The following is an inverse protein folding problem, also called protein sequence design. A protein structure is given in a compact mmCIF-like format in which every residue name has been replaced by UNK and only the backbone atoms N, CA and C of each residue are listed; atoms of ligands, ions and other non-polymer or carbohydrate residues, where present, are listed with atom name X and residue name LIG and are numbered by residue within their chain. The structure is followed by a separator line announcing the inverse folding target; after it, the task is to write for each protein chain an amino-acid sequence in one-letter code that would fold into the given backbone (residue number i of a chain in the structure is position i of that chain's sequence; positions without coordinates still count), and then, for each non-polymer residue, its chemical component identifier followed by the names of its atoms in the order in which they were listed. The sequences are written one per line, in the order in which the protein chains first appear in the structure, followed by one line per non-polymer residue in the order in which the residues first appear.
data_IF_442414561735
#
_entry.id   IF_442414561735
#
_cell.length_a   1.000
_cell.length_b   1.000
_cell.length_c   1.000
_cell.angle_alpha   90.00
_cell.angle_beta   90.00
_cell.angle_gamma   90.00
#
_symmetry.space_group_name_H-M   'P 1'
#
loop_
_entity.id
_entity.type
_entity.pdbx_description
1 polymer ?
#
# COMPACT_ATOMS: atom_id res chain seq x y z
N UNK A 1 -24.36 -5.85 -26.29
CA UNK A 1 -23.81 -5.21 -27.85
C UNK A 1 -22.69 -4.64 -27.29
N UNK A 2 -23.74 -3.27 -27.28
CA UNK A 2 -22.92 -1.59 -27.30
C UNK A 2 -22.04 -1.81 -26.26
N UNK A 3 -22.39 -2.17 -24.55
CA UNK A 3 -21.69 -2.07 -23.66
C UNK A 3 -20.40 -3.30 -23.97
N UNK A 4 -20.41 -4.20 -23.73
CA UNK A 4 -19.67 -5.04 -24.59
C UNK A 4 -18.47 -4.75 -25.73
N UNK A 5 -18.94 -3.46 -26.59
CA UNK A 5 -17.58 -3.38 -27.26
C UNK A 5 -17.03 -1.96 -26.44
N UNK A 6 -17.97 -1.75 -25.57
CA UNK A 6 -17.09 -0.71 -24.86
C UNK A 6 -16.22 -1.33 -23.80
N UNK A 7 -16.20 -2.02 -23.04
CA UNK A 7 -15.53 -2.98 -22.23
C UNK A 7 -14.20 -3.74 -22.73
N UNK A 8 -14.83 -3.88 -24.14
CA UNK A 8 -13.60 -4.30 -24.89
C UNK A 8 -12.76 -3.58 -25.62
N UNK A 9 -12.81 -2.54 -25.33
CA UNK A 9 -11.83 -0.95 -25.85
C UNK A 9 -10.65 -1.21 -24.48
N UNK A 10 -11.05 -1.21 -23.64
CA UNK A 10 -10.32 -1.24 -22.03
C UNK A 10 -9.29 -2.55 -22.20
N UNK A 11 -7.93 -2.22 -21.41
CA UNK A 11 -7.14 -3.40 -21.42
C UNK A 11 -7.63 -3.40 -20.36
N UNK A 12 -7.11 -5.12 -20.00
CA UNK A 12 -6.90 -5.93 -18.61
C UNK A 12 -7.42 -5.41 -17.54
N UNK A 13 -6.49 -4.24 -17.07
CA UNK A 13 -6.48 -3.20 -15.59
C UNK A 13 -7.89 -2.66 -16.08
N UNK A 14 -8.24 -2.06 -16.85
CA UNK A 14 -9.50 -1.10 -16.74
C UNK A 14 -10.56 -2.23 -16.74
N UNK A 15 -10.78 -3.35 -17.73
CA UNK A 15 -11.59 -4.46 -16.48
C UNK A 15 -11.56 -4.78 -15.16
N UNK A 16 -10.66 -5.22 -15.15
CA UNK A 16 -10.64 -5.40 -13.55
C UNK A 16 -10.83 -4.54 -13.19
N UNK A 17 -10.75 -2.97 -13.21
CA UNK A 17 -11.14 -2.09 -12.25
C UNK A 17 -12.69 -1.48 -11.90
N UNK A 18 -13.20 -1.95 -13.18
CA UNK A 18 -15.09 -1.86 -13.55
C UNK A 18 -15.21 -2.97 -12.50
N UNK A 19 -14.69 -4.66 -12.54
CA UNK A 19 -15.49 -5.65 -11.48
C UNK A 19 -14.70 -5.17 -10.50
N UNK A 20 -13.96 -4.73 -10.06
CA UNK A 20 -13.50 -3.86 -8.70
C UNK A 20 -14.71 -2.75 -8.00
N UNK A 21 -15.03 -1.80 -9.14
CA UNK A 21 -15.99 -1.28 -8.66
C UNK A 21 -17.39 -1.85 -8.58
N UNK A 22 -17.92 -3.20 -9.24
CA UNK A 22 -19.13 -4.02 -9.15
C UNK A 22 -18.40 -4.49 -7.82
N UNK A 23 -17.19 -5.41 -7.40
CA UNK A 23 -17.40 -5.58 -5.74
C UNK A 23 -17.46 -4.83 -4.63
N UNK A 24 -17.02 -3.80 -4.66
CA UNK A 24 -17.30 -2.42 -3.68
C UNK A 24 -18.55 -2.19 -3.73
N UNK A 25 -19.35 -1.97 -4.77
CA UNK A 25 -20.43 -1.59 -4.42
C UNK A 25 -21.62 -2.65 -4.07
N UNK A 26 -21.27 -3.60 -4.35
CA UNK A 26 -22.51 -5.02 -4.28
C UNK A 26 -22.06 -6.15 -3.58
N UNK A 27 -20.49 -6.30 -3.03
CA UNK A 27 -20.09 -7.75 -2.48
C UNK A 27 -20.06 -8.74 -3.22
N UNK A 28 -19.97 -8.34 -4.62
CA UNK A 28 -19.61 -9.72 -5.53
C UNK A 28 -18.03 -10.29 -5.61
N UNK A 29 -17.92 -11.86 -4.96
CA UNK A 29 -16.65 -12.30 -5.12
C UNK A 29 -16.21 -12.77 -6.38
N UNK A 30 -17.11 -13.31 -7.03
CA UNK A 30 -16.32 -13.99 -8.39
C UNK A 30 -16.61 -13.31 -9.99
N UNK A 31 -16.52 -12.16 -10.02
CA UNK A 31 -16.61 -11.65 -11.49
C UNK A 31 -15.85 -11.88 -12.73
N UNK A 32 -16.24 -12.61 -13.77
CA UNK A 32 -14.88 -12.97 -14.54
C UNK A 32 -14.85 -11.62 -15.39
N UNK A 33 -13.45 -11.05 -15.45
CA UNK A 33 -13.45 -9.89 -16.15
C UNK A 33 -12.14 -9.83 -17.36
N UNK A 34 -11.68 -10.63 -17.86
CA UNK A 34 -11.13 -11.08 -18.61
C UNK A 34 -12.02 -10.97 -20.16
N UNK A 35 -13.07 -11.75 -20.25
CA UNK A 35 -13.70 -11.68 -21.14
C UNK A 35 -15.09 -10.44 -21.02
N UNK A 36 -15.05 -9.40 -21.89
CA UNK A 36 -16.36 -8.20 -22.34
C UNK A 36 -17.55 -8.42 -22.11
N UNK A 37 -18.04 -9.90 -22.77
CA UNK A 37 -19.37 -10.64 -22.76
C UNK A 37 -19.30 -10.93 -21.17
N UNK A 38 -18.78 -11.90 -20.85
CA UNK A 38 -19.18 -12.48 -19.28
C UNK A 38 -18.94 -11.51 -18.40
N UNK A 39 -18.12 -10.35 -18.23
CA UNK A 39 -18.28 -9.14 -17.30
C UNK A 39 -19.61 -8.71 -17.52
N UNK A 40 -20.28 -8.24 -18.93
CA UNK A 40 -21.66 -7.48 -19.17
C UNK A 40 -22.19 -7.95 -18.56
N UNK A 41 -22.49 -9.59 -18.79
CA UNK A 41 -23.63 -10.56 -18.45
C UNK A 41 -23.51 -10.69 -16.79
N UNK A 42 -22.74 -11.11 -16.56
CA UNK A 42 -22.47 -10.65 -14.79
C UNK A 42 -23.13 -9.14 -14.25
N UNK A 43 -23.06 -8.48 -14.73
CA UNK A 43 -23.21 -6.78 -14.19
C UNK A 43 -24.81 -6.84 -14.75
N UNK A 44 -25.37 -7.39 -15.87
CA UNK A 44 -26.62 -7.44 -15.73
C UNK A 44 -27.59 -8.55 -14.83
N UNK A 45 -27.30 -9.44 -14.53
CA UNK A 45 -27.92 -10.27 -13.61
C UNK A 45 -27.85 -9.14 -12.46
N UNK A 46 -27.52 -8.30 -12.11
CA UNK A 46 -27.67 -7.47 -11.17
C UNK A 46 -28.84 -7.36 -10.60
N UNK A 47 -30.01 -7.83 -9.91
CA UNK A 47 -31.10 -7.55 -9.81
C UNK A 47 -31.30 -5.96 -9.44
N UNK A 48 -32.22 -5.21 -9.92
CA UNK A 48 -32.49 -3.64 -9.67
C UNK A 48 -33.52 -3.36 -8.56
N UNK A 49 -33.14 -2.82 -7.23
CA UNK A 49 -34.20 -2.72 -6.40
C UNK A 49 -35.19 -2.11 -6.98
N UNK A 50 -36.47 -1.55 -6.30
CA UNK A 50 -37.89 -1.06 -7.41
C UNK A 50 -37.28 0.14 -6.90
N UNK A 51 -37.59 0.86 -7.90
CA UNK A 51 -37.38 2.76 -8.03
C UNK A 51 -35.89 3.44 -7.79
N UNK A 52 -35.05 2.27 -8.10
CA UNK A 52 -33.59 2.69 -8.29
C UNK A 52 -32.70 2.74 -9.59
N UNK A 53 -31.93 3.19 -9.56
CA UNK A 53 -31.01 2.60 -11.60
C UNK A 53 -30.79 1.41 -11.03
N UNK A 54 -30.70 0.86 -12.54
CA UNK A 54 -30.37 -0.50 -12.42
C UNK A 54 -28.99 -0.92 -12.03
N UNK A 55 -28.32 -1.47 -11.34
CA UNK A 55 -27.30 -1.96 -10.54
C UNK A 55 -25.89 -1.78 -11.78
N UNK A 56 -26.08 -2.41 -12.72
CA UNK A 56 -25.33 -1.83 -14.24
C UNK A 56 -24.81 -0.59 -14.11
N UNK A 57 -25.46 0.10 -14.66
CA UNK A 57 -25.24 2.12 -14.55
C UNK A 57 -24.83 2.25 -13.57
N UNK A 58 -24.87 1.77 -12.08
CA UNK A 58 -24.29 2.53 -11.01
C UNK A 58 -22.84 2.02 -10.71
N UNK A 59 -22.55 0.68 -11.37
CA UNK A 59 -21.27 0.09 -11.55
C UNK A 59 -20.56 1.45 -12.77
N UNK A 60 -20.90 1.45 -13.88
CA UNK A 60 -20.66 1.98 -15.05
C UNK A 60 -20.09 3.58 -14.53
N UNK A 61 -21.32 4.19 -14.00
CA UNK A 61 -21.24 5.22 -14.03
C UNK A 61 -20.07 5.80 -12.41
N UNK A 62 -19.89 4.63 -11.49
CA UNK A 62 -18.28 4.89 -10.52
C UNK A 62 -17.36 4.59 -11.17
N UNK A 63 -17.51 4.02 -11.62
CA UNK A 63 -16.05 3.02 -13.21
C UNK A 63 -15.57 4.79 -13.73
N UNK A 64 -16.46 5.13 -14.43
CA UNK A 64 -16.32 6.08 -15.61
C UNK A 64 -16.12 7.93 -14.62
N UNK A 65 -16.65 7.78 -13.08
CA UNK A 65 -15.86 8.73 -12.83
C UNK A 65 -14.72 8.83 -12.19
N UNK A 66 -14.10 7.85 -11.94
CA UNK A 66 -12.67 7.55 -12.14
C UNK A 66 -11.92 7.74 -12.80
N UNK A 67 -11.97 7.03 -14.44
CA UNK A 67 -11.66 6.82 -15.46
C UNK A 67 -11.79 8.19 -15.96
N UNK A 68 -10.89 9.12 -16.02
CA UNK A 68 -11.08 10.35 -17.07
C UNK A 68 -10.50 10.23 -18.37
N UNK A 69 -10.72 9.01 -18.67
CA UNK A 69 -9.92 8.12 -20.73
C UNK A 69 -11.34 8.57 -21.48
N UNK A 70 -11.39 8.06 -22.87
CA UNK A 70 -11.80 8.57 -23.74
C UNK A 70 -12.93 6.98 -23.49
N UNK A 71 -12.98 6.05 -22.88
CA UNK A 71 -13.89 5.18 -23.11
C UNK A 71 -14.91 5.41 -21.42
N UNK A 72 -14.08 5.78 -20.11
CA UNK A 72 -14.94 6.53 -19.45
C UNK A 72 -15.78 7.52 -20.10
N UNK A 73 -15.71 8.97 -20.48
CA UNK A 73 -16.46 9.38 -21.55
C UNK A 73 -17.70 8.63 -22.46
N UNK A 74 -17.46 7.72 -23.09
CA UNK A 74 -18.26 6.78 -24.06
C UNK A 74 -19.02 6.23 -22.68
N UNK A 75 -18.36 5.64 -21.85
CA UNK A 75 -19.51 5.00 -20.77
C UNK A 75 -20.42 5.63 -20.33
N UNK A 76 -20.43 7.07 -19.76
CA UNK A 76 -21.29 7.98 -19.68
C UNK A 76 -21.81 8.78 -20.36
N UNK A 77 -21.66 7.89 -21.79
CA UNK A 77 -22.31 8.60 -22.80
C UNK A 77 -23.98 7.90 -23.50
N UNK A 78 -23.49 6.47 -23.20
CA UNK A 78 -24.08 5.16 -23.02
C UNK A 78 -25.27 5.16 -21.90
N UNK A 79 -24.34 5.18 -20.71
CA UNK A 79 -25.39 5.22 -19.68
C UNK A 79 -26.61 6.16 -19.57
N UNK A 80 -26.78 8.08 -20.29
CA UNK A 80 -27.16 8.67 -20.30
C UNK A 80 -28.75 8.35 -21.08
N UNK A 81 -28.14 7.42 -22.52
CA UNK A 81 -28.54 7.16 -23.35
C UNK A 81 -29.69 5.85 -22.82
N UNK A 82 -29.45 4.86 -21.73
CA UNK A 82 -29.52 3.74 -21.21
C UNK A 82 -31.13 4.63 -20.19
N UNK A 83 -30.49 5.74 -19.42
CA UNK A 83 -31.25 6.50 -18.48
C UNK A 83 -33.00 7.36 -19.00
N UNK A 84 -32.15 7.38 -20.34
CA UNK A 84 -33.10 8.31 -20.86
C UNK A 84 -34.30 7.46 -21.48
N UNK A 85 -33.98 6.26 -21.86
CA UNK A 85 -34.89 5.14 -22.55
C UNK A 85 -35.63 4.28 -20.93
N UNK A 86 -34.87 4.92 -20.26
CA UNK A 86 -35.68 4.06 -18.60
C UNK A 86 -36.75 5.44 -17.72
N UNK A 87 -36.41 5.72 -18.50
CA UNK A 87 -36.93 7.55 -17.50
C UNK A 87 -36.62 7.65 -16.41
N UNK A 88 -35.37 7.19 -15.88
CA UNK A 88 -34.44 7.65 -15.09
C UNK A 88 -33.49 9.02 -14.72
N UNK A 89 -33.46 9.66 -15.28
CA UNK A 89 -32.61 10.98 -15.95
C UNK A 89 -32.52 11.16 -14.75
N UNK A 90 -33.14 11.78 -13.66
CA UNK A 90 -33.32 12.31 -11.80
C UNK A 90 -32.20 11.15 -11.32
N UNK A 91 -32.64 10.36 -11.08
CA UNK A 91 -31.97 9.25 -10.39
C UNK A 91 -29.85 9.25 -11.01
N UNK A 92 -30.07 9.22 -12.45
CA UNK A 92 -28.71 9.32 -13.30
C UNK A 92 -28.33 10.48 -12.38
N UNK A 93 -28.60 11.64 -12.63
CA UNK A 93 -28.13 12.68 -12.02
C UNK A 93 -27.54 12.42 -10.73
N UNK A 94 -28.32 12.29 -9.46
CA UNK A 94 -28.11 12.31 -8.42
C UNK A 94 -26.85 10.81 -8.41
N UNK A 95 -26.88 9.81 -9.27
CA UNK A 95 -25.85 8.99 -9.21
C UNK A 95 -24.35 9.64 -9.28
N UNK A 96 -24.57 10.33 -10.50
CA UNK A 96 -23.29 11.12 -11.01
C UNK A 96 -22.64 12.43 -10.13
N UNK A 97 -23.68 12.69 -9.30
CA UNK A 97 -23.08 13.29 -7.81
C UNK A 97 -22.46 12.42 -6.60
N UNK A 98 -22.77 11.40 -6.65
CA UNK A 98 -22.48 10.72 -5.38
C UNK A 98 -21.37 10.07 -6.03
N UNK A 99 -21.16 9.58 -7.25
CA UNK A 99 -19.99 9.09 -8.29
C UNK A 99 -18.78 10.04 -8.22
N UNK A 100 -18.74 11.71 -8.49
CA UNK A 100 -17.99 12.34 -8.42
C UNK A 100 -17.32 12.90 -7.54
N UNK A 101 -18.35 13.00 -6.26
CA UNK A 101 -17.37 12.94 -4.96
C UNK A 101 -16.85 11.71 -4.44
N UNK A 102 -17.24 10.55 -4.92
CA UNK A 102 -16.56 9.08 -4.92
C UNK A 102 -15.29 9.36 -5.51
N UNK A 103 -14.98 9.80 -6.57
CA UNK A 103 -13.97 9.73 -7.73
C UNK A 103 -12.91 11.14 -6.88
N UNK A 104 -13.63 12.08 -6.79
CA UNK A 104 -12.60 13.26 -5.94
C UNK A 104 -12.20 12.77 -4.59
N UNK A 105 -12.98 11.58 -3.73
CA UNK A 105 -12.04 10.89 -2.67
C UNK A 105 -11.47 10.17 -2.69
N UNK A 106 -11.36 9.48 -3.74
CA UNK A 106 -10.43 8.47 -4.56
C UNK A 106 -8.96 9.43 -5.12
N UNK A 107 -9.64 10.16 -5.64
CA UNK A 107 -8.40 11.03 -6.35
C UNK A 107 -7.74 11.60 -5.28
N UNK A 108 -8.47 12.21 -4.11
CA UNK A 108 -7.89 12.71 -3.17
C UNK A 108 -6.70 11.76 -2.30
N UNK A 109 -7.42 10.84 -2.21
CA UNK A 109 -6.58 9.34 -1.60
C UNK A 109 -5.64 9.22 -2.47
N UNK A 110 -5.56 8.70 -3.93
CA UNK A 110 -4.47 8.73 -4.92
C UNK A 110 -3.44 9.82 -4.86
N UNK A 111 -3.73 11.36 -4.73
CA UNK A 111 -3.17 12.64 -5.07
C UNK A 111 -2.09 12.80 -3.84
N UNK A 112 -2.74 12.14 -2.29
CA UNK A 112 -1.85 11.84 -1.14
C UNK A 112 -0.85 10.69 -1.16
N UNK A 113 -1.34 9.60 -2.30
CA UNK A 113 -0.37 8.43 -2.34
C UNK A 113 0.71 8.54 -3.46
N UNK A 114 0.45 9.75 -4.17
CA UNK A 114 1.51 10.15 -5.16
C UNK A 114 2.56 11.06 -4.95
N UNK A 115 3.18 11.72 -3.53
CA UNK A 115 3.72 12.57 -3.23
C UNK A 115 4.37 11.39 -2.62
N UNK A 116 5.36 10.90 -2.55
CA UNK A 116 6.62 10.50 -1.86
C UNK A 116 7.92 10.78 -1.31
N UNK A 117 8.33 10.12 -0.53
CA UNK A 117 10.12 10.73 0.05
C UNK A 117 10.80 9.04 0.31
N UNK A 118 11.42 9.08 -0.60
CA UNK A 118 12.19 8.00 -0.78
C UNK A 118 13.89 8.02 -0.02
N UNK A 119 13.68 7.03 1.12
CA UNK A 119 15.11 7.49 1.82
C UNK A 119 15.70 6.26 2.22
N UNK A 120 16.98 6.36 1.05
CA UNK A 120 18.07 4.93 0.94
C UNK A 120 19.07 5.25 2.84
N UNK A 121 19.12 4.21 3.04
CA UNK A 121 20.06 4.17 4.14
C UNK A 121 20.82 2.77 3.60
N UNK A 122 22.20 3.09 3.39
CA UNK A 122 23.13 2.37 3.25
C UNK A 122 23.44 1.54 4.36
N UNK A 123 24.33 0.39 4.30
CA UNK A 123 24.87 -0.31 5.58
C UNK A 123 25.68 0.01 6.43
N UNK A 124 25.42 -0.01 7.42
CA UNK A 124 26.59 0.63 8.31
C UNK A 124 27.65 -0.19 8.17
N UNK A 125 28.88 0.32 7.89
CA UNK A 125 30.33 -0.19 8.44
C UNK A 125 30.73 0.01 9.23
N UNK A 126 30.74 0.05 10.20
CA UNK A 126 32.04 -0.11 10.88
C UNK A 126 31.56 0.75 12.48
N UNK A 127 32.53 0.70 13.86
CA UNK A 127 31.95 1.10 15.23
C UNK A 127 31.00 2.75 14.70
N UNK A 128 29.77 2.18 15.84
CA UNK A 128 28.66 3.33 16.33
C UNK A 128 27.76 3.65 15.16
N UNK A 129 27.53 2.30 14.22
CA UNK A 129 26.34 2.58 13.44
C UNK A 129 26.05 3.48 12.44
N UNK A 130 27.42 4.15 12.19
CA UNK A 130 27.15 5.25 11.26
C UNK A 130 26.89 4.75 9.78
N UNK A 131 25.91 5.42 9.18
CA UNK A 131 25.66 5.53 7.78
C UNK A 131 25.61 6.33 6.53
N UNK A 132 25.66 6.19 5.55
CA UNK A 132 25.40 7.03 4.30
C UNK A 132 24.21 7.12 4.02
N UNK A 133 23.38 8.33 3.75
CA UNK A 133 22.13 8.05 3.10
C UNK A 133 21.61 8.76 2.42
N UNK A 134 20.33 8.55 0.63
CA UNK A 134 19.83 9.63 0.02
C UNK A 134 18.47 9.49 0.64
N UNK A 135 18.00 10.88 -0.32
CA UNK A 135 16.58 10.90 -0.10
C UNK A 135 16.16 11.78 -1.70
N UNK A 136 15.34 11.02 -2.00
CA UNK A 136 13.91 11.57 -3.64
C UNK A 136 13.24 11.85 -2.87
N UNK A 137 12.33 12.43 -3.42
CA UNK A 137 10.99 13.19 -4.06
C UNK A 137 10.98 12.23 -4.93
N UNK A 138 9.26 11.56 -4.80
CA UNK A 138 8.55 11.44 -6.34
C UNK A 138 7.43 11.57 -6.17
N UNK A 139 6.94 12.30 -7.19
CA UNK A 139 5.14 12.49 -7.58
C UNK A 139 5.24 11.89 -8.86
N UNK A 140 3.94 11.39 -9.03
CA UNK A 140 4.25 10.34 -9.99
C UNK A 140 5.01 9.51 -11.00
N UNK A 141 5.68 10.29 -12.23
CA UNK A 141 6.57 10.03 -12.83
C UNK A 141 7.85 10.68 -12.46
N UNK A 142 7.33 12.18 -11.87
CA UNK A 142 8.76 12.88 -11.22
C UNK A 142 9.04 12.66 -10.21
N UNK A 143 10.80 12.46 -10.42
CA UNK A 143 11.76 11.97 -9.56
C UNK A 143 12.78 13.62 -9.44
N UNK A 144 12.22 13.62 -8.10
CA UNK A 144 14.01 15.02 -7.61
C UNK A 144 14.86 14.48 -6.62
N UNK A 145 15.93 14.70 -6.62
CA UNK A 145 17.12 13.72 -5.80
C UNK A 145 17.04 15.55 -4.63
N UNK A 146 16.75 15.13 -3.42
CA UNK A 146 17.04 15.68 -2.27
C UNK A 146 18.16 16.13 -1.50
N UNK A 147 19.19 15.32 -1.51
CA UNK A 147 19.92 14.73 -0.75
C UNK A 147 20.94 13.51 -0.92
N UNK A 148 22.19 13.63 -1.18
CA UNK A 148 23.14 12.38 -0.72
C UNK A 148 24.00 12.95 0.18
N UNK A 149 24.29 12.06 1.59
CA UNK A 149 25.13 12.14 2.01
C UNK A 149 26.12 11.33 1.94
N UNK A 150 27.18 11.12 0.91
CA UNK A 150 28.20 9.79 1.34
C UNK A 150 29.06 9.96 2.25
N UNK A 151 28.94 10.86 2.95
CA UNK A 151 30.16 10.77 4.66
C UNK A 151 29.21 10.11 5.87
N UNK A 152 29.59 9.04 6.06
CA UNK A 152 28.46 8.24 7.30
C UNK A 152 28.68 9.40 7.98
N UNK A 153 27.33 8.81 8.99
CA UNK A 153 26.78 10.17 10.01
C UNK A 153 26.21 8.87 11.03
N UNK A 154 26.15 9.72 12.27
CA UNK A 154 25.12 9.18 12.95
C UNK A 154 23.67 8.80 12.42
N UNK A 155 22.71 7.95 13.63
CA UNK A 155 21.50 8.01 13.65
C UNK A 155 20.73 9.50 14.24
N UNK A 156 20.73 10.12 14.86
CA UNK A 156 20.48 11.70 15.25
C UNK A 156 21.10 12.66 14.06
N UNK A 157 21.92 12.44 13.87
CA UNK A 157 22.73 13.35 12.44
C UNK A 157 21.99 13.56 11.27
N UNK A 158 20.74 12.02 11.14
CA UNK A 158 20.41 11.15 9.79
C UNK A 158 19.41 11.55 10.18
N UNK A 159 18.74 11.58 11.43
CA UNK A 159 17.15 11.98 11.99
C UNK A 159 16.81 13.47 11.69
N UNK A 160 18.06 14.22 11.81
CA UNK A 160 18.14 15.76 12.16
C UNK A 160 17.73 15.94 10.24
N UNK A 161 18.83 15.36 9.74
CA UNK A 161 18.67 15.81 8.67
C UNK A 161 17.62 15.51 7.46
N UNK A 162 17.09 14.46 7.77
CA UNK A 162 15.72 13.83 7.36
C UNK A 162 14.12 14.58 7.80
N UNK A 163 14.62 15.43 9.12
CA UNK A 163 13.14 15.81 9.58
C UNK A 163 13.55 17.42 8.78
N UNK A 164 14.78 18.42 8.27
CA UNK A 164 14.54 19.53 7.90
C UNK A 164 14.21 19.16 6.30
N UNK A 165 14.60 18.01 5.36
CA UNK A 165 14.17 17.78 4.03
C UNK A 165 12.34 17.55 4.31
N UNK A 166 12.06 17.04 5.53
CA UNK A 166 10.57 16.59 5.24
C UNK A 166 9.80 17.62 5.80
N UNK A 167 10.47 18.74 6.79
CA UNK A 167 9.47 19.69 7.00
C UNK A 167 9.36 21.02 5.46
N UNK A 168 10.07 20.89 4.62
CA UNK A 168 10.44 21.47 3.48
C UNK A 168 10.03 20.77 2.12
N UNK A 169 9.68 19.59 1.92
CA UNK A 169 9.16 18.59 0.66
C UNK A 169 7.88 17.51 1.32
N UNK A 170 7.68 17.91 2.37
CA UNK A 170 6.51 16.51 2.80
C UNK A 170 5.77 17.01 3.36
N UNK A 171 4.21 16.97 2.99
CA UNK A 171 2.93 17.14 3.36
C UNK A 171 2.40 16.39 4.60
N UNK A 172 2.43 16.57 5.51
CA UNK A 172 2.01 15.39 7.26
C UNK A 172 0.83 15.07 6.35
N UNK A 173 0.64 13.71 6.71
CA UNK A 173 -0.20 12.74 7.27
C UNK A 173 -0.57 12.40 5.32
N UNK A 174 -0.43 13.14 4.52
CA UNK A 174 -0.71 12.91 3.28
C UNK A 174 0.93 12.27 2.27
N UNK A 175 2.43 12.62 3.03
CA UNK A 175 3.50 12.27 1.96
C UNK A 175 3.76 10.65 2.56
N UNK A 176 3.92 10.12 2.00
CA UNK A 176 4.34 8.60 2.14
C UNK A 176 6.03 8.73 1.96
N UNK A 177 6.37 8.26 3.20
CA UNK A 177 7.66 8.28 3.71
C UNK A 177 8.16 6.45 3.81
N UNK A 178 9.17 6.04 2.49
CA UNK A 178 9.63 5.13 2.62
C UNK A 178 11.27 5.00 2.53
N UNK A 179 11.34 4.22 3.39
CA UNK A 179 12.89 3.84 3.72
C UNK A 179 13.33 2.38 2.88
N UNK A 180 14.35 2.77 2.05
CA UNK A 180 15.14 1.35 1.56
C UNK A 180 16.38 1.01 2.62
N UNK A 181 16.24 -0.23 2.97
CA UNK A 181 16.99 -0.40 3.63
C UNK A 181 17.45 -2.07 3.52
N UNK A 182 19.04 -2.48 3.58
CA UNK A 182 19.42 -3.99 3.82
C UNK A 182 18.32 -4.84 4.65
N UNK A 183 18.95 -6.07 4.48
CA UNK A 183 17.66 -6.89 5.53
C UNK A 183 18.37 -7.15 7.00
N UNK A 184 19.57 -6.60 7.53
CA UNK A 184 20.22 -6.62 8.51
C UNK A 184 19.36 -5.75 9.24
N UNK A 185 19.08 -4.49 8.86
CA UNK A 185 18.20 -3.18 9.28
C UNK A 185 16.92 -3.10 9.31
N UNK A 186 16.06 -4.49 9.01
CA UNK A 186 14.56 -4.21 8.98
C UNK A 186 14.11 -3.94 10.26
N UNK A 187 14.73 -4.39 11.04
CA UNK A 187 13.99 -4.25 12.78
C UNK A 187 14.72 -2.33 12.77
N UNK A 188 15.53 -1.71 11.96
CA UNK A 188 15.51 -0.29 12.58
C UNK A 188 13.72 0.20 12.42
N UNK A 189 13.72 1.04 13.82
CA UNK A 189 12.48 1.13 14.04
C UNK A 189 12.30 2.96 13.57
N UNK A 190 12.40 2.94 12.31
CA UNK A 190 12.47 4.23 11.32
C UNK A 190 10.87 4.74 11.91
N UNK A 191 9.97 4.47 12.11
CA UNK A 191 8.67 4.93 11.98
C UNK A 191 8.47 5.59 13.56
N UNK A 192 9.38 5.24 14.15
CA UNK A 192 10.06 5.71 15.97
C UNK A 192 10.87 6.95 15.64
N UNK A 193 11.45 7.21 14.92
CA UNK A 193 12.46 8.31 14.61
C UNK A 193 11.83 9.36 15.23
N UNK A 194 12.57 10.09 15.83
CA UNK A 194 12.02 11.29 16.25
C UNK A 194 12.07 12.77 15.51
N UNK A 195 11.44 13.46 15.08
CA UNK A 195 11.32 14.70 14.82
C UNK A 195 11.14 15.93 15.42
N UNK A 196 11.68 16.64 15.47
CA UNK A 196 12.05 18.20 16.25
C UNK A 196 12.45 18.00 17.39
N UNK A 197 13.86 17.00 17.65
CA UNK A 197 13.90 17.30 18.93
C UNK A 197 14.24 17.97 19.64
N UNK A 198 14.36 19.65 19.18
CA UNK A 198 14.36 20.41 20.01
C UNK A 198 13.39 21.35 19.97
N UNK A 199 12.37 20.89 19.97
CA UNK A 199 10.86 21.52 19.66
C UNK A 199 10.07 21.34 21.22
N UNK A 200 8.64 21.56 21.80
CA UNK A 200 8.38 21.50 22.74
C UNK A 200 7.39 20.64 22.64
N UNK A 201 7.32 19.44 21.93
CA UNK A 201 6.65 17.92 21.76
C UNK A 201 7.44 16.80 20.81
N UNK A 202 7.49 16.22 21.50
CA UNK A 202 8.05 14.52 20.79
C UNK A 202 7.64 14.14 19.68
N UNK A 203 7.91 14.22 18.90
CA UNK A 203 7.04 13.92 17.44
C UNK A 203 8.02 12.89 16.88
N UNK A 204 7.12 11.50 16.39
CA UNK A 204 7.71 10.71 16.10
C UNK A 204 7.13 10.66 14.62
N UNK A 205 8.47 10.00 13.86
CA UNK A 205 8.18 10.28 12.41
C UNK A 205 6.59 9.48 11.99
N UNK A 206 6.58 8.91 12.04
CA UNK A 206 5.09 7.87 12.22
C UNK A 206 3.94 7.73 12.12
N UNK A 207 4.07 9.09 13.28
CA UNK A 207 2.74 9.67 14.11
C UNK A 207 2.40 10.65 12.73
N UNK A 208 3.06 11.75 12.44
CA UNK A 208 2.73 12.47 11.27
C UNK A 208 2.93 12.02 9.95
N UNK A 209 3.40 10.92 9.65
CA UNK A 209 3.54 10.74 8.27
C UNK A 209 3.27 8.59 8.37
N UNK A 210 2.52 8.78 6.81
CA UNK A 210 2.81 7.02 6.71
C UNK A 210 3.93 6.28 6.36
N UNK A 211 4.80 5.74 7.03
CA UNK A 211 5.72 5.17 7.02
C UNK A 211 6.10 3.47 7.15
N UNK A 212 6.46 3.21 5.97
CA UNK A 212 7.12 1.63 5.57
C UNK A 212 8.60 1.87 5.24
N UNK A 213 9.41 0.46 5.25
CA UNK A 213 10.19 -0.20 5.58
C UNK A 213 10.48 -1.19 3.73
N UNK A 214 11.53 -0.83 3.16
CA UNK A 214 11.23 -1.32 2.05
C UNK A 214 13.01 -2.58 1.77
N UNK A 215 13.05 -3.62 0.97
CA UNK A 215 14.15 -3.99 0.99
C UNK A 215 14.40 -4.90 -0.29
N UNK A 216 14.44 -4.30 -0.98
CA UNK A 216 15.06 -5.17 -2.40
C UNK A 216 16.05 -6.15 -2.83
N UNK A 217 16.71 -6.40 -1.50
CA UNK A 217 18.11 -7.15 -1.71
C UNK A 217 17.11 -8.99 -1.61
N UNK A 218 17.82 -10.05 -1.61
CA UNK A 218 17.98 -11.04 -1.83
C UNK A 218 16.47 -11.41 -2.50
N UNK A 219 15.68 -10.97 -3.29
CA UNK A 219 14.40 -11.17 -4.09
C UNK A 219 14.61 -11.41 -5.31
N UNK A 220 15.82 -11.34 -6.19
CA UNK A 220 15.87 -11.58 -7.56
C UNK A 220 15.72 -12.54 -8.27
N UNK A 221 15.62 -13.49 -7.65
CA UNK A 221 15.37 -15.32 -8.37
C UNK A 221 14.19 -15.05 -7.55
N UNK A 222 12.65 -14.73 -6.82
CA UNK A 222 11.69 -15.04 -6.73
C UNK A 222 10.89 -13.86 -7.22
N UNK A 223 11.50 -13.07 -8.35
CA UNK A 223 10.32 -11.13 -8.56
C UNK A 223 9.47 -11.85 -9.25
N UNK A 224 8.98 -13.43 -9.64
CA UNK A 224 7.43 -13.40 -10.16
C UNK A 224 6.85 -13.54 -9.19
N UNK A 225 7.15 -14.45 -7.98
CA UNK A 225 6.18 -14.79 -6.82
C UNK A 225 6.20 -13.20 -6.69
N UNK A 226 7.32 -12.63 -6.39
CA UNK A 226 7.06 -11.31 -5.69
C UNK A 226 5.90 -10.53 -5.93
N UNK A 227 5.67 -10.15 -7.32
CA UNK A 227 5.11 -9.28 -8.30
C UNK A 227 3.06 -10.34 -8.09
N UNK A 228 3.52 -11.43 -8.33
CA UNK A 228 2.21 -12.85 -8.13
C UNK A 228 1.37 -12.10 -6.55
N UNK A 229 2.21 -12.14 -5.64
CA UNK A 229 1.78 -11.53 -4.54
C UNK A 229 1.59 -10.33 -4.13
N UNK A 230 2.39 -9.49 -4.89
CA UNK A 230 1.71 -7.99 -4.74
C UNK A 230 0.91 -7.85 -5.37
N UNK A 231 0.37 -8.09 -6.62
CA UNK A 231 -1.21 -7.68 -7.38
C UNK A 231 -1.94 -8.30 -6.56
N UNK A 232 -1.75 -9.18 -5.27
CA UNK A 232 -3.55 -9.54 -4.53
C UNK A 232 -3.50 -8.70 -3.26
N UNK A 233 -2.43 -7.58 -3.43
CA UNK A 233 -2.18 -6.65 -1.78
C UNK A 233 -3.25 -5.31 -2.35
N UNK A 234 -3.71 -5.40 -3.33
CA UNK A 234 -4.90 -4.12 -4.01
C UNK A 234 -6.16 -4.64 -3.35
N UNK A 235 -6.54 -5.50 -3.57
CA UNK A 235 -7.74 -6.45 -3.43
C UNK A 235 -7.96 -6.99 -1.95
N UNK A 236 -6.68 -7.40 -1.26
CA UNK A 236 -6.81 -8.58 0.06
C UNK A 236 -7.09 -7.31 1.14
N UNK A 237 -7.39 -8.04 2.13
CA UNK A 237 -7.89 -7.32 3.13
C UNK A 237 -6.88 -7.65 4.73
N UNK A 238 -7.07 -7.45 5.80
CA UNK A 238 -5.78 -7.80 7.06
C UNK A 238 -6.05 -9.48 7.26
N UNK A 239 -7.44 -9.74 7.14
CA UNK A 239 -7.81 -11.39 7.09
C UNK A 239 -6.85 -12.04 5.93
N UNK A 240 -6.79 -12.02 4.89
CA UNK A 240 -5.92 -12.48 4.12
C UNK A 240 -4.53 -13.01 4.51
N UNK A 241 -3.87 -12.15 5.53
CA UNK A 241 -2.46 -12.44 6.12
C UNK A 241 -2.20 -13.44 6.08
N UNK A 242 -0.97 -13.99 5.87
CA UNK A 242 -0.59 -15.28 6.85
C UNK A 242 -0.02 -14.97 8.26
N UNK A 243 -0.73 -15.62 9.16
CA UNK A 243 0.11 -15.73 10.45
C UNK A 243 1.12 -16.19 10.39
N UNK A 244 2.45 -16.39 10.77
CA UNK A 244 3.47 -17.02 10.88
C UNK A 244 3.47 -17.72 12.32
N UNK A 245 3.60 -19.38 12.95
CA UNK A 245 3.57 -19.71 13.89
C UNK A 245 4.79 -19.04 14.63
N UNK A 246 4.47 -18.55 15.87
CA UNK A 246 5.85 -18.25 16.98
C UNK A 246 6.54 -18.97 17.41
N UNK A 247 6.37 -20.70 17.05
CA UNK A 247 7.85 -21.50 16.98
C UNK A 247 8.25 -21.32 16.13
N UNK A 248 8.09 -21.05 14.93
CA UNK A 248 9.11 -21.00 13.46
C UNK A 248 10.63 -20.04 13.80
N UNK A 249 11.69 -20.29 13.99
CA UNK A 249 12.37 -19.53 14.47
C UNK A 249 13.65 -20.15 13.55
N UNK A 250 13.86 -21.00 12.21
CA UNK A 250 14.83 -20.86 11.18
C UNK A 250 14.31 -20.57 10.24
N UNK A 251 15.33 -20.18 9.02
CA UNK A 251 14.97 -20.01 8.12
C UNK A 251 14.21 -20.83 7.39
N UNK A 252 14.81 -22.05 7.25
CA UNK A 252 14.28 -23.50 6.34
C UNK A 252 12.69 -23.92 7.03
N UNK A 253 12.25 -24.05 8.14
CA UNK A 253 11.02 -23.40 8.61
C UNK A 253 9.85 -22.96 8.13
N UNK A 254 10.55 -21.35 8.01
CA UNK A 254 9.52 -20.47 7.74
C UNK A 254 9.70 -20.99 5.97
N UNK A 255 10.65 -21.22 5.60
CA UNK A 255 10.68 -21.68 3.84
C UNK A 255 9.34 -22.61 3.02
N UNK A 256 9.53 -23.80 4.24
CA UNK A 256 8.58 -24.70 4.14
C UNK A 256 7.24 -24.27 4.27
N UNK A 257 6.90 -23.74 5.56
CA UNK A 257 5.42 -22.60 5.17
C UNK A 257 4.79 -22.13 3.89
N UNK A 258 5.75 -21.28 3.49
CA UNK A 258 5.66 -20.01 2.75
C UNK A 258 5.51 -20.78 1.15
N UNK A 259 5.91 -22.03 1.09
CA UNK A 259 5.77 -22.72 -0.07
C UNK A 259 4.18 -23.03 -0.25
N UNK A 260 3.73 -23.80 0.73
CA UNK A 260 2.63 -23.50 0.94
C UNK A 260 1.39 -22.76 0.33
N UNK A 261 1.95 -21.47 0.69
CA UNK A 261 1.26 -20.46 0.86
C UNK A 261 1.32 -18.99 -0.34
N UNK A 262 1.75 -19.46 -1.38
CA UNK A 262 2.07 -19.10 -1.93
C UNK A 262 1.47 -17.73 -2.68
N UNK A 263 0.37 -17.95 -2.55
CA UNK A 263 -1.13 -17.00 -2.63
C UNK A 263 -1.57 -15.62 -1.44
N UNK A 264 -0.69 -16.07 -0.45
CA UNK A 264 -0.55 -15.08 0.68
C UNK A 264 -0.19 -14.05 0.20
N UNK A 265 -0.83 -12.48 -0.13
CA UNK A 265 -0.32 -11.04 -0.50
C UNK A 265 0.63 -10.87 0.61
N UNK A 266 0.97 -11.50 1.68
CA UNK A 266 1.64 -10.98 3.19
C UNK A 266 2.09 -11.92 4.47
N UNK A 267 2.37 -11.56 5.37
CA UNK A 267 2.86 -12.23 6.21
C UNK A 267 2.69 -11.01 7.74
N UNK A 268 1.75 -11.67 8.94
CA UNK A 268 2.08 -11.42 10.11
C UNK A 268 2.93 -12.06 10.61
N UNK A 269 4.22 -11.23 11.82
CA UNK A 269 4.86 -12.01 12.22
C UNK A 269 4.94 -11.88 13.98
N UNK A 270 4.70 -13.18 14.55
CA UNK A 270 5.38 -12.58 16.39
C UNK A 270 5.92 -13.50 16.46
N UNK A 271 7.09 -13.86 15.74
CA UNK A 271 8.64 -15.07 16.11
C UNK A 271 8.87 -13.75 17.14
N UNK A 272 9.84 -14.40 18.41
CA UNK A 272 10.71 -14.26 19.23
C UNK A 272 11.78 -13.03 18.22
N UNK A 273 12.78 -12.03 19.13
CA UNK A 273 13.74 -11.25 18.74
C UNK A 273 14.52 -12.60 18.27
N UNK A 274 15.22 -13.44 19.03
CA UNK A 274 16.71 -13.80 18.42
C UNK A 274 16.53 -14.63 17.05
N UNK A 275 14.68 -15.21 16.11
CA UNK A 275 14.73 -15.54 15.27
C UNK A 275 14.88 -14.83 14.56
N UNK A 276 14.59 -13.52 14.81
CA UNK A 276 13.72 -12.36 13.91
C UNK A 276 14.36 -12.14 12.63
N UNK A 277 16.07 -12.28 12.64
CA UNK A 277 16.62 -12.03 11.29
C UNK A 277 16.30 -13.65 10.36
N UNK A 278 16.54 -14.49 10.70
CA UNK A 278 16.21 -15.58 10.21
C UNK A 278 14.55 -15.89 9.18
N UNK A 279 13.76 -15.36 10.09
CA UNK A 279 12.36 -15.38 9.49
C UNK A 279 12.17 -14.17 8.69
N UNK A 280 12.85 -12.74 8.97
CA UNK A 280 12.85 -11.96 8.09
C UNK A 280 13.32 -12.31 6.27
N UNK A 281 14.64 -12.70 6.70
CA UNK A 281 15.06 -13.64 5.59
C UNK A 281 14.53 -14.29 4.26
N UNK A 282 14.20 -15.59 5.25
CA UNK A 282 13.41 -16.25 4.57
C UNK A 282 11.70 -15.72 3.76
N UNK A 283 11.07 -14.63 5.08
CA UNK A 283 10.18 -13.96 4.06
C UNK A 283 10.43 -13.30 3.03
N UNK A 284 11.69 -12.77 2.86
CA UNK A 284 12.14 -11.72 1.78
C UNK A 284 12.78 -12.31 0.66
N UNK A 285 13.46 -14.20 0.71
CA UNK A 285 13.62 -14.93 0.05
C UNK A 285 12.38 -15.15 -0.83
N UNK A 286 11.01 -16.45 -0.20
CA UNK A 286 10.18 -16.35 -0.63
C UNK A 286 9.29 -15.26 -1.56
N UNK A 287 9.78 -14.13 -1.37
CA UNK A 287 9.05 -12.85 -2.08
C UNK A 287 7.68 -12.21 -2.25
N UNK A 288 7.51 -12.94 -0.31
CA UNK A 288 6.76 -11.85 0.49
C UNK A 288 6.51 -10.43 0.97
N UNK A 289 5.80 -9.68 -0.05
CA UNK A 289 5.57 -7.68 -0.10
C UNK A 289 5.28 -7.50 0.80
N UNK A 290 4.86 -7.47 1.78
CA UNK A 290 3.99 -7.02 2.92
C UNK A 290 4.22 -7.86 4.49
N UNK A 291 4.94 -7.34 5.06
CA UNK A 291 5.10 -8.10 6.35
C UNK A 291 4.49 -6.94 7.81
N UNK A 292 4.13 -7.60 8.46
CA UNK A 292 3.56 -6.56 10.16
C UNK A 292 4.19 -7.46 11.06
N UNK A 293 4.85 -6.84 12.02
CA UNK A 293 4.97 -6.70 13.57
C UNK A 293 5.25 -5.90 14.80
N UNK A 294 5.36 -6.77 15.45
CA UNK A 294 5.37 -5.86 16.51
C UNK A 294 7.13 -5.46 17.19
N UNK A 295 7.62 -4.40 17.29
CA UNK A 295 8.98 -4.54 17.37
C UNK A 295 9.41 -4.97 18.84
N UNK A 296 8.55 -4.45 19.87
CA UNK A 296 8.82 -5.10 21.16
C UNK A 296 8.11 -6.35 21.55
N UNK A 297 6.92 -6.25 21.90
CA UNK A 297 6.01 -7.53 22.12
C UNK A 297 6.60 -9.04 21.27
N UNK A 298 6.79 -10.03 22.39
CA UNK A 298 6.57 -11.43 21.41
C UNK A 298 5.50 -12.26 21.69
N UNK A 299 5.62 -13.35 20.46
CA UNK A 299 4.61 -14.42 20.88
C UNK A 299 3.00 -14.11 20.81
N UNK A 300 2.46 -14.62 22.10
CA UNK A 300 1.31 -14.56 22.29
C UNK A 300 0.66 -12.60 22.39
N UNK A 301 1.51 -12.03 23.25
CA UNK A 301 1.53 -10.52 23.23
C UNK A 301 1.77 -9.77 21.91
N UNK A 302 2.24 -9.88 21.18
CA UNK A 302 2.30 -9.31 20.01
C UNK A 302 1.06 -10.08 19.47
N UNK A 303 0.73 -11.11 19.20
CA UNK A 303 -0.07 -11.66 18.61
C UNK A 303 -1.75 -11.37 18.95
N UNK A 304 -2.53 -10.66 20.36
CA UNK A 304 -3.00 -9.95 20.44
C UNK A 304 -3.72 -8.61 20.24
N UNK A 305 -2.78 -7.78 20.11
CA UNK A 305 -1.96 -6.34 20.44
C UNK A 305 -1.99 -6.48 18.49
N UNK A 306 -1.39 -7.51 17.82
CA UNK A 306 -1.94 -7.18 16.09
C UNK A 306 -3.26 -7.30 15.65
N UNK A 307 -4.00 -8.71 16.19
CA UNK A 307 -5.07 -9.37 15.83
C UNK A 307 -6.17 -7.87 16.67
N UNK A 308 -5.87 -7.57 17.26
CA UNK A 308 -7.03 -5.90 17.65
C UNK A 308 -6.85 -5.06 16.80
N UNK A 309 -5.73 -4.36 16.74
CA UNK A 309 -4.77 -3.10 15.93
C UNK A 309 -5.42 -3.75 14.55
N UNK A 310 -5.33 -4.46 13.56
CA UNK A 310 -4.92 -4.35 12.47
C UNK A 310 -6.43 -4.71 12.00
N UNK A 311 -7.74 -5.35 12.83
CA UNK A 311 -8.89 -5.09 12.56
C UNK A 311 -9.61 -6.01 11.14
N UNK A 312 -10.03 -5.55 10.45
CA UNK A 312 -10.68 -5.71 9.07
C UNK A 312 -10.42 -4.84 7.94
N UNK A 313 -9.07 -4.69 7.86
CA UNK A 313 -8.38 -3.41 7.32
C UNK A 313 -8.20 -3.75 5.98
N UNK A 314 -8.45 -2.99 4.72
CA UNK A 314 -7.69 -3.27 3.31
C UNK A 314 -6.21 -3.19 3.51
N UNK A 315 -5.61 -4.41 3.05
CA UNK A 315 -4.18 -3.96 2.89
C UNK A 315 -3.77 -2.69 1.98
N UNK A 316 -4.01 -2.27 1.06
CA UNK A 316 -4.02 -0.75 0.52
C UNK A 316 -3.96 0.61 1.50
N UNK A 317 -4.71 0.45 2.50
CA UNK A 317 -5.04 1.21 3.54
C UNK A 317 -4.03 0.94 4.58
N UNK A 318 -2.98 -0.11 4.31
CA UNK A 318 -2.25 -0.23 5.99
C UNK A 318 -1.34 0.70 6.43
N UNK A 319 -0.20 1.22 5.24
CA UNK A 319 0.22 2.44 5.80
C UNK A 319 -0.30 3.79 6.36
N UNK A 320 -1.03 3.86 5.80
CA UNK A 320 -2.22 4.96 6.47
C UNK A 320 -2.83 4.77 8.03
N UNK A 321 -3.07 3.38 7.87
CA UNK A 321 -3.89 2.74 8.96
C UNK A 321 -2.74 2.97 10.35
N UNK A 322 -1.40 2.40 10.32
CA UNK A 322 -0.98 2.21 10.70
C UNK A 322 -0.41 4.00 11.49
N UNK A 323 -0.66 4.75 10.63
CA UNK A 323 -0.11 5.98 11.12
C UNK A 323 -1.12 6.70 11.98
N UNK A 324 -2.02 6.29 11.68
CA UNK A 324 -3.39 6.87 12.34
C UNK A 324 -3.40 6.02 14.32
N UNK A 325 -2.91 4.65 13.79
CA UNK A 325 -2.80 3.81 15.40
C UNK A 325 -1.82 4.66 16.20
N UNK A 326 -0.07 4.86 15.31
CA UNK A 326 0.75 5.68 16.12
C UNK A 326 0.42 6.91 16.66
N UNK A 327 -0.41 7.82 15.99
CA UNK A 327 -0.60 8.94 16.37
C UNK A 327 -1.72 8.82 17.78
N UNK A 328 -3.12 8.03 17.41
CA UNK A 328 -3.61 7.34 18.66
C UNK A 328 -3.11 7.01 20.20
N UNK A 329 -1.36 6.49 19.98
CA UNK A 329 -0.89 6.37 20.64
C UNK A 329 -0.50 7.42 21.78
N UNK A 330 -0.13 8.12 21.09
CA UNK A 330 0.59 9.63 21.26
C UNK A 330 -0.26 10.30 23.20
N UNK A 331 -1.46 9.70 22.67
CA UNK A 331 -2.51 10.12 23.48
C UNK A 331 -2.92 8.81 24.68
N UNK A 332 -2.41 7.94 24.56
CA UNK A 332 -1.98 6.84 25.65
C UNK A 332 -1.40 5.79 25.32
N UNK A 333 -0.40 6.05 26.32
CA UNK A 333 0.61 5.70 26.57
C UNK A 333 0.79 4.00 26.64
N UNK A 334 -0.33 3.38 27.15
CA UNK A 334 -0.78 2.00 27.00
C UNK A 334 -1.18 1.32 25.52
N UNK A 335 -1.42 2.46 24.34
CA UNK A 335 -1.98 1.80 23.07
C UNK A 335 -0.63 1.25 22.80
N UNK A 336 -1.03 0.17 22.06
CA UNK A 336 0.32 -0.56 21.14
C UNK A 336 0.85 0.14 19.45
N UNK A 337 0.10 0.99 19.24
CA UNK A 337 0.26 1.03 17.79
C UNK A 337 1.63 2.15 17.86
N UNK A 338 1.85 2.41 18.23
CA UNK A 338 3.53 2.73 17.94
C UNK A 338 4.74 2.13 18.00
N UNK A 339 4.64 1.01 18.31
CA UNK A 339 5.36 -0.14 18.19
C UNK A 339 5.20 -1.42 16.89
N UNK A 340 3.99 -0.93 16.22
CA UNK A 340 3.88 -1.74 14.85
C UNK A 340 4.71 -1.55 13.79
N UNK A 341 5.14 -2.55 12.56
CA UNK A 341 6.45 -1.78 12.18
C UNK A 341 5.68 -2.35 10.60
N UNK A 342 6.35 -2.23 9.60
CA UNK A 342 5.13 -2.56 7.90
C UNK A 342 6.52 -2.62 6.65
N UNK A 343 7.11 -4.07 6.37
CA UNK A 343 7.66 -3.69 5.23
C UNK A 343 6.21 -3.91 4.39
N UNK A 344 6.88 -3.17 3.62
CA UNK A 344 5.57 -2.90 2.33
C UNK A 344 6.05 -2.50 0.94
N UNK A 345 6.77 -3.43 0.26
CA UNK A 345 7.85 -3.79 -0.76
C UNK A 345 7.07 -3.93 -2.49
N UNK A 346 6.66 -2.54 -2.88
CA UNK A 346 6.19 -2.83 -4.00
C UNK A 346 6.90 -3.11 -5.24
N UNK A 347 7.25 -4.05 -5.76
CA UNK A 347 7.88 -4.65 -7.01
C UNK A 347 7.52 -3.37 -8.72
N UNK A 348 6.84 -2.60 -8.35
CA UNK A 348 6.71 -1.21 -9.30
C UNK A 348 7.18 -0.02 -9.01
N UNK A 349 7.76 -0.43 -8.23
CA UNK A 349 8.36 1.50 -7.67
C UNK A 349 9.84 1.02 -6.86
N UNK A 350 10.85 0.69 -7.75
CA UNK A 350 11.87 0.90 -7.52
C UNK A 350 13.11 1.95 -6.92
N UNK A 351 13.84 1.72 -6.43
CA UNK A 351 14.37 3.27 -6.19
C UNK A 351 15.38 3.94 -7.39
N UNK A 352 15.30 5.28 -7.63
CA UNK A 352 15.66 5.78 -9.01
C UNK A 352 17.22 5.58 -9.27
N UNK A 353 17.28 5.06 -10.36
CA UNK A 353 18.92 4.49 -11.14
C UNK A 353 19.49 5.19 -10.69
N UNK A 354 20.73 5.03 -10.02
CA UNK A 354 21.80 5.32 -10.03
C UNK A 354 22.57 6.10 -11.04
N UNK A 355 22.30 7.56 -11.16
CA UNK A 355 22.87 8.44 -12.25
C UNK A 355 24.67 8.21 -11.84
N UNK A 356 25.27 6.51 -12.17
CA UNK A 356 26.60 6.63 -12.11
C UNK A 356 27.35 8.03 -12.83
N UNK A 357 27.56 8.99 -12.75
CA UNK A 357 28.12 10.09 -13.48
C UNK A 357 29.51 9.36 -12.86
N UNK A 358 30.41 8.35 -13.17
CA UNK A 358 31.46 8.56 -13.51
C UNK A 358 32.15 8.33 -14.46
N UNK A 359 32.65 9.67 -14.65
CA UNK A 359 33.81 10.75 -15.41
C UNK A 359 33.59 10.02 -16.71
N UNK A 360 34.67 10.81 -17.51
CA UNK A 360 36.17 10.71 -18.06
C UNK A 360 37.14 10.85 -16.81
#
# INVERSE_FOLDING_TARGET
MELVALLGRLDERGRYDVAEEARVLFGLVDLSFHDPALLTDALEELLPKPDQLPQLLRVVERFAAVDDGAVGADLRAWSLRCAERLGLNGQLKERRGEAKEYAESVKAAGLAQDQRIQIRLHPSNGPGQRRAYEVWTRRGEDVNSLAKEDTPASLEEIQRGIDGLLSTHARTRDTLVEFFVAPTDLELAVHRWQLDADGPLERSLGTDYPVVVRCTDLRDNQRHVWKQRWERVHSAGTEDLEWLPAHLDTFKQVHGVLQGQEDAPGVVLTTPLRARSDVFNACLFDGVPVLIWHGEAEAAAARAELTALLGTERLRSLPQHLRKLRSASEADESHHGRHMALLWDDPHRPLPDQLDLSAP
#
